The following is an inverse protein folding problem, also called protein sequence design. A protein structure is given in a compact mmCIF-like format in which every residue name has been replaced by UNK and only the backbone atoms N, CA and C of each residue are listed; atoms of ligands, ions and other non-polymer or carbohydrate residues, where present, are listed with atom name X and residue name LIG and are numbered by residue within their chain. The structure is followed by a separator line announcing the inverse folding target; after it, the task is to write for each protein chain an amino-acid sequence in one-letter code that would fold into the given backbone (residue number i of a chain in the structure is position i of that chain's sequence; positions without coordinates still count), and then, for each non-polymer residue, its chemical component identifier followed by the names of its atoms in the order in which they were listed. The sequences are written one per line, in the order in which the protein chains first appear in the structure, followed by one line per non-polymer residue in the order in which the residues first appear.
data_IF_816821604693
#
_entry.id   IF_816821604693
#
_cell.length_a   1.000
_cell.length_b   1.000
_cell.length_c   1.000
_cell.angle_alpha   90.00
_cell.angle_beta   90.00
_cell.angle_gamma   90.00
#
_symmetry.space_group_name_H-M   'P 1'
#
loop_
_entity.id
_entity.type
_entity.pdbx_description
1 polymer ?
#
# COMPACT_ATOMS: atom_id res chain seq x y z
N UNK A 1 -18.54 12.39 93.58
CA UNK A 1 -18.93 13.62 93.14
C UNK A 1 -19.14 13.68 91.73
N UNK A 2 -20.55 13.37 92.01
CA UNK A 2 -22.07 14.61 91.88
C UNK A 2 -21.62 15.00 90.64
N UNK A 3 -22.31 15.27 89.41
CA UNK A 3 -24.24 15.19 89.05
C UNK A 3 -23.90 15.65 87.64
N UNK A 4 -25.20 14.80 87.18
CA UNK A 4 -26.10 14.52 86.08
C UNK A 4 -26.76 15.86 86.19
N UNK A 5 -27.37 16.09 84.94
CA UNK A 5 -28.63 16.68 84.19
C UNK A 5 -29.12 16.48 82.98
N UNK A 6 -29.46 16.09 82.31
CA UNK A 6 -31.18 15.33 82.01
C UNK A 6 -32.04 16.55 81.35
N UNK A 7 -32.32 16.38 80.53
CA UNK A 7 -33.44 16.82 80.37
C UNK A 7 -33.97 15.87 78.66
N UNK A 8 -35.33 15.02 78.85
CA UNK A 8 -36.40 14.93 79.06
C UNK A 8 -37.28 14.96 77.74
N UNK A 9 -37.74 14.56 76.65
CA UNK A 9 -38.95 14.04 76.61
C UNK A 9 -40.20 14.44 76.30
N UNK A 10 -41.14 14.08 75.24
CA UNK A 10 -42.17 12.73 75.01
C UNK A 10 -42.16 12.51 73.77
N UNK A 11 -42.51 11.76 72.51
CA UNK A 11 -43.33 10.42 72.36
C UNK A 11 -44.37 10.98 71.79
N UNK A 12 -44.93 10.63 71.15
CA UNK A 12 -46.71 10.51 70.50
C UNK A 12 -46.40 9.85 69.09
N UNK A 13 -47.19 8.36 69.20
CA UNK A 13 -47.82 7.39 68.15
C UNK A 13 -48.99 7.71 68.43
N UNK A 14 -49.38 7.86 66.74
CA UNK A 14 -50.83 6.78 66.36
C UNK A 14 -51.59 7.60 65.09
N UNK A 15 -51.74 6.32 64.38
CA UNK A 15 -53.01 6.29 63.99
C UNK A 15 -53.44 7.08 62.26
N UNK A 16 -53.09 6.44 60.96
CA UNK A 16 -54.46 6.21 60.28
C UNK A 16 -55.30 6.96 60.04
N UNK A 17 -55.12 7.94 58.47
CA UNK A 17 -56.50 7.95 58.28
C UNK A 17 -56.70 8.39 56.90
N UNK A 18 -57.19 7.33 56.07
CA UNK A 18 -57.33 7.10 54.26
C UNK A 18 -58.14 8.12 54.37
N UNK A 19 -58.14 8.48 52.54
CA UNK A 19 -59.15 9.09 51.78
C UNK A 19 -59.73 10.56 51.89
N UNK A 20 -59.49 10.77 50.30
CA UNK A 20 -60.70 11.58 49.30
C UNK A 20 -60.34 12.65 49.40
N UNK A 21 -59.85 13.46 48.42
CA UNK A 21 -59.60 14.58 47.58
C UNK A 21 -59.57 14.65 46.09
N UNK A 22 -60.16 13.89 45.05
CA UNK A 22 -60.71 14.79 43.85
C UNK A 22 -59.64 15.94 43.59
N UNK A 23 -59.40 16.04 42.43
CA UNK A 23 -59.56 16.74 41.24
C UNK A 23 -58.84 17.86 41.68
N UNK A 24 -57.64 18.25 40.48
CA UNK A 24 -56.75 19.37 40.14
C UNK A 24 -55.84 18.43 39.21
N UNK A 25 -56.26 18.91 37.71
CA UNK A 25 -55.45 18.61 36.43
C UNK A 25 -54.64 19.57 36.63
N UNK A 26 -53.25 20.42 36.81
CA UNK A 26 -52.20 21.06 36.56
C UNK A 26 -51.32 20.51 35.35
N UNK A 27 -51.96 21.63 34.35
CA UNK A 27 -51.25 21.50 32.94
C UNK A 27 -50.12 21.82 33.03
N UNK A 28 -49.11 21.52 33.77
CA UNK A 28 -47.63 21.73 33.41
C UNK A 28 -47.35 22.23 31.74
N UNK A 29 -46.60 23.16 31.85
CA UNK A 29 -46.06 23.63 30.17
C UNK A 29 -45.12 22.48 29.79
N UNK A 30 -44.89 21.91 28.43
CA UNK A 30 -43.65 21.19 28.38
C UNK A 30 -42.96 21.94 28.43
N UNK A 31 -41.79 21.50 28.86
CA UNK A 31 -40.70 21.95 28.92
C UNK A 31 -39.91 21.45 27.46
N UNK A 32 -39.77 22.37 26.72
CA UNK A 32 -38.89 21.73 25.11
C UNK A 32 -37.51 21.83 26.05
N UNK A 33 -37.25 19.97 26.54
CA UNK A 33 -35.84 19.73 26.73
C UNK A 33 -35.07 19.95 25.36
N UNK A 34 -34.05 20.69 25.15
CA UNK A 34 -33.46 21.20 24.15
C UNK A 34 -32.28 19.67 24.41
N UNK A 35 -32.23 18.92 23.42
CA UNK A 35 -31.72 17.62 23.36
C UNK A 35 -29.99 17.83 23.29
N UNK A 36 -28.95 17.81 23.99
CA UNK A 36 -27.67 17.67 23.79
C UNK A 36 -27.05 16.84 22.60
N UNK A 37 -27.50 17.40 21.56
CA UNK A 37 -27.19 16.96 20.02
C UNK A 37 -26.24 17.08 19.76
N UNK A 38 -26.04 18.82 19.85
CA UNK A 38 -24.67 19.59 18.82
C UNK A 38 -23.80 19.54 19.54
N UNK A 39 -23.50 19.27 20.87
CA UNK A 39 -21.83 19.00 21.27
C UNK A 39 -21.09 17.73 20.81
N UNK A 40 -21.75 16.27 21.00
CA UNK A 40 -21.43 15.26 20.26
C UNK A 40 -21.34 15.10 18.92
N UNK A 41 -21.92 16.15 17.84
CA UNK A 41 -21.89 15.55 16.56
C UNK A 41 -20.43 16.30 16.31
N UNK A 42 -20.31 17.77 16.60
CA UNK A 42 -18.94 18.55 16.59
C UNK A 42 -17.44 17.67 16.85
N UNK A 43 -17.71 16.95 18.18
CA UNK A 43 -16.68 16.24 18.61
C UNK A 43 -16.46 15.21 17.94
N UNK A 44 -17.56 14.64 17.10
CA UNK A 44 -17.61 13.04 16.30
C UNK A 44 -17.06 14.07 15.27
N UNK A 45 -17.17 14.89 14.28
CA UNK A 45 -16.27 15.59 13.29
C UNK A 45 -15.01 15.73 13.14
N UNK A 46 -14.53 16.32 14.66
CA UNK A 46 -13.38 16.44 15.03
C UNK A 46 -12.52 15.34 14.53
N UNK A 47 -12.74 14.46 15.57
CA UNK A 47 -12.76 13.42 15.62
C UNK A 47 -12.16 12.64 14.05
N UNK A 48 -13.47 12.76 13.07
CA UNK A 48 -13.42 11.60 12.09
C UNK A 48 -12.31 12.96 10.81
N UNK A 49 -12.02 13.82 11.11
CA UNK A 49 -11.00 15.11 10.65
C UNK A 49 -9.58 14.64 10.76
N UNK A 50 -9.57 14.40 12.21
CA UNK A 50 -7.75 14.05 12.83
C UNK A 50 -7.94 12.51 12.32
N UNK A 51 -8.50 11.88 11.94
CA UNK A 51 -8.33 10.40 11.14
C UNK A 51 -8.38 10.79 10.13
N UNK A 52 -8.73 11.21 9.16
CA UNK A 52 -8.43 11.60 8.19
C UNK A 52 -7.31 11.95 7.75
N UNK A 53 -6.74 13.75 8.53
CA UNK A 53 -5.45 14.04 8.29
C UNK A 53 -4.52 12.77 8.62
N UNK A 54 -4.67 11.94 9.73
CA UNK A 54 -3.57 10.65 10.09
C UNK A 54 -3.39 10.29 8.98
N UNK A 55 -4.56 9.68 7.79
CA UNK A 55 -4.12 8.47 6.84
C UNK A 55 -3.83 9.29 5.95
N UNK A 56 -3.70 10.62 5.74
CA UNK A 56 -3.27 11.26 4.55
C UNK A 56 -1.77 11.66 5.12
N UNK A 57 -1.85 12.06 5.97
CA UNK A 57 -0.14 12.23 6.48
C UNK A 57 0.74 10.53 6.11
N UNK A 58 0.02 9.67 6.58
CA UNK A 58 0.27 8.10 6.41
C UNK A 58 0.58 7.40 4.55
N UNK A 59 -0.47 8.25 4.47
CA UNK A 59 -0.28 8.15 2.62
C UNK A 59 0.83 8.92 1.94
N UNK A 60 0.60 10.27 2.67
CA UNK A 60 2.76 11.16 1.86
C UNK A 60 3.07 10.52 2.17
N UNK A 61 3.50 9.96 3.63
CA UNK A 61 4.65 9.29 4.28
C UNK A 61 5.65 8.22 3.53
N UNK A 62 4.04 7.00 2.76
CA UNK A 62 4.39 6.02 2.24
C UNK A 62 4.81 6.34 0.61
N UNK A 63 4.10 7.72 0.07
CA UNK A 63 4.84 8.01 -1.26
C UNK A 63 5.70 8.72 -1.29
N UNK A 64 6.10 9.14 -0.09
CA UNK A 64 7.86 9.76 0.25
C UNK A 64 8.63 9.01 -0.13
N UNK A 65 8.30 7.41 0.57
CA UNK A 65 9.60 6.40 0.51
C UNK A 65 9.67 5.94 -1.02
N UNK A 66 8.05 5.35 -1.29
CA UNK A 66 8.02 4.99 -2.61
C UNK A 66 9.03 5.85 -3.55
N UNK A 67 8.58 7.16 -3.52
CA UNK A 67 9.61 8.28 -4.29
C UNK A 67 11.38 7.80 -4.11
N UNK A 68 11.42 7.74 -2.84
CA UNK A 68 13.14 7.67 -2.18
C UNK A 68 13.68 6.35 -2.68
N UNK A 69 12.64 4.87 -2.77
CA UNK A 69 13.60 3.67 -3.41
C UNK A 69 13.40 4.36 -4.92
N UNK A 70 12.69 4.36 -5.55
CA UNK A 70 12.71 4.76 -6.94
C UNK A 70 13.99 5.34 -7.55
N UNK A 71 14.31 6.69 -6.99
CA UNK A 71 15.34 7.23 -7.00
C UNK A 71 16.42 6.94 -6.97
N UNK A 72 16.46 5.42 -5.72
CA UNK A 72 17.75 5.13 -5.64
C UNK A 72 18.09 3.86 -6.84
N UNK A 73 16.86 3.26 -7.17
CA UNK A 73 17.16 2.32 -8.27
C UNK A 73 17.51 2.76 -9.62
N UNK A 74 16.84 4.21 -9.64
CA UNK A 74 17.54 4.61 -11.13
C UNK A 74 19.01 5.11 -10.94
N UNK A 75 19.14 5.56 -10.25
CA UNK A 75 20.67 6.01 -9.50
C UNK A 75 21.65 4.38 -9.49
N UNK A 76 21.23 3.13 -8.59
CA UNK A 76 21.72 2.12 -9.19
C UNK A 76 21.91 1.78 -10.69
N UNK A 77 21.03 1.60 -11.80
CA UNK A 77 20.71 2.08 -13.06
C UNK A 77 22.30 2.50 -13.83
N UNK A 78 22.35 4.13 -13.04
CA UNK A 78 23.23 4.78 -13.64
C UNK A 78 24.52 4.76 -13.31
N UNK A 79 24.55 4.48 -12.06
CA UNK A 79 26.84 3.77 -11.71
C UNK A 79 26.84 2.54 -12.50
N UNK A 80 26.07 1.54 -12.46
CA UNK A 80 26.27 -0.12 -13.41
C UNK A 80 26.38 0.85 -14.39
N UNK A 81 25.70 1.27 -15.26
CA UNK A 81 25.85 1.93 -16.71
C UNK A 81 27.16 2.56 -16.76
N UNK A 82 27.56 3.27 -16.19
CA UNK A 82 28.81 4.18 -16.09
C UNK A 82 29.90 3.52 -16.13
N UNK A 83 29.91 2.23 -14.79
CA UNK A 83 31.10 0.89 -14.47
C UNK A 83 31.13 0.35 -15.97
N UNK A 84 30.14 0.12 -16.44
CA UNK A 84 30.36 -0.68 -17.62
C UNK A 84 30.83 -0.07 -18.78
N UNK A 85 30.75 1.31 -18.79
CA UNK A 85 31.29 2.25 -19.90
C UNK A 85 32.56 2.32 -19.54
N UNK A 86 33.28 2.75 -18.43
CA UNK A 86 34.33 2.85 -17.70
C UNK A 86 35.15 1.84 -18.21
N UNK A 87 34.43 0.46 -17.89
CA UNK A 87 35.58 -1.26 -18.18
C UNK A 87 35.64 -1.00 -19.69
N UNK A 88 34.96 -0.64 -20.62
CA UNK A 88 35.18 -0.44 -21.79
C UNK A 88 36.36 0.23 -21.82
N UNK A 89 36.12 1.70 -21.57
CA UNK A 89 37.50 2.60 -22.12
C UNK A 89 38.88 2.11 -21.26
N UNK A 90 38.57 1.53 -20.15
CA UNK A 90 39.90 0.87 -19.84
C UNK A 90 40.70 -0.10 -20.17
N UNK A 91 39.95 -1.00 -20.73
CA UNK A 91 39.96 -1.92 -22.04
C UNK A 91 40.31 -1.31 -23.40
N UNK A 92 39.77 -0.73 -23.90
CA UNK A 92 40.30 0.35 -24.98
C UNK A 92 41.79 1.15 -24.99
N UNK A 93 42.04 1.62 -23.39
CA UNK A 93 42.96 2.07 -23.16
C UNK A 93 44.49 1.84 -22.94
N UNK A 94 44.38 0.18 -22.72
CA UNK A 94 44.72 -0.97 -22.34
C UNK A 94 45.47 -1.23 -23.36
N UNK A 95 44.72 -1.70 -24.43
CA UNK A 95 44.83 -2.27 -26.14
C UNK A 95 45.30 -1.70 -26.29
N UNK A 96 45.62 -0.34 -26.68
CA UNK A 96 46.13 1.04 -27.40
C UNK A 96 47.46 0.90 -26.57
N UNK A 97 47.62 0.48 -25.15
CA UNK A 97 49.43 1.02 -24.36
C UNK A 97 49.61 -0.37 -24.73
N UNK A 98 49.22 -1.92 -25.16
CA UNK A 98 49.97 -3.12 -25.57
C UNK A 98 50.18 -2.60 -27.28
N UNK A 99 49.69 -1.85 -27.61
CA UNK A 99 50.16 -1.93 -29.03
C UNK A 99 51.38 -0.87 -29.12
N UNK A 100 50.92 0.28 -28.80
CA UNK A 100 52.10 0.96 -28.64
C UNK A 100 53.90 0.08 -28.22
N UNK A 101 53.36 -0.37 -26.73
CA UNK A 101 54.56 -1.28 -26.86
C UNK A 101 54.97 -2.44 -27.21
N UNK A 102 54.60 -2.83 -28.42
CA UNK A 102 54.68 -3.79 -28.58
C UNK A 102 55.42 -3.31 -30.26
N UNK A 103 55.25 -2.04 -31.02
CA UNK A 103 56.00 -1.59 -31.66
C UNK A 103 57.09 -1.00 -30.99
N UNK A 104 56.64 -0.51 -29.77
CA UNK A 104 58.57 0.09 -29.29
C UNK A 104 59.62 -1.50 -29.06
N UNK A 105 58.93 -2.32 -28.43
CA UNK A 105 59.76 -3.79 -28.88
C UNK A 105 60.03 -4.49 -29.94
N UNK A 106 59.15 -4.18 -30.95
CA UNK A 106 59.40 -4.93 -32.05
C UNK A 106 60.64 -4.34 -32.95
N UNK A 107 60.61 -2.87 -32.21
CA UNK A 107 61.24 -1.85 -33.08
C UNK A 107 63.32 -1.94 -32.06
N UNK A 108 63.09 -2.54 -30.85
CA UNK A 108 64.32 -2.09 -30.29
C UNK A 108 65.16 -3.69 -30.69
N UNK A 109 64.12 -4.66 -31.02
CA UNK A 109 64.72 -5.77 -31.34
C UNK A 109 64.97 -5.94 -32.38
N UNK A 110 64.46 -5.05 -33.69
CA UNK A 110 64.99 -5.12 -35.28
C UNK A 110 66.05 -4.24 -35.47
N UNK A 111 65.90 -2.98 -34.23
CA UNK A 111 66.73 -2.27 -34.53
C UNK A 111 68.47 -2.39 -34.04
N UNK A 112 68.33 -4.07 -33.47
CA UNK A 112 69.69 -4.88 -33.04
C UNK A 112 69.90 -4.95 -34.30
N UNK A 113 69.65 -4.69 -35.72
CA UNK A 113 70.59 -5.49 -36.73
C UNK A 113 71.48 -4.58 -37.21
N UNK A 114 72.14 -3.96 -36.21
CA UNK A 114 73.01 -2.89 -36.65
C UNK A 114 74.07 -2.67 -35.04
N UNK A 115 74.21 -3.84 -34.68
CA UNK A 115 75.56 -3.71 -33.49
C UNK A 115 75.03 -3.15 -32.01
N UNK A 116 75.29 -3.54 -31.12
CA UNK A 116 75.39 -3.30 -29.69
C UNK A 116 76.02 -2.29 -29.48
N UNK A 117 75.86 -0.83 -29.27
CA UNK A 117 76.75 0.56 -29.48
C UNK A 117 77.46 0.28 -27.79
N UNK A 118 77.39 -0.74 -26.89
CA UNK A 118 77.79 -0.59 -25.64
C UNK A 118 79.59 -1.89 -25.96
N UNK A 119 79.12 -2.44 -27.18
CA UNK A 119 80.30 -3.32 -27.80
C UNK A 119 80.82 -2.87 -28.81
N UNK A 120 80.51 -1.85 -29.64
CA UNK A 120 81.35 -1.53 -30.56
C UNK A 120 81.93 -0.18 -30.10
N UNK A 121 83.30 -0.21 -30.43
CA UNK A 121 83.81 0.88 -29.65
C UNK A 121 83.36 2.50 -30.34
N UNK A 122 83.53 3.34 -29.49
CA UNK A 122 83.21 4.59 -29.43
C UNK A 122 84.30 5.49 -30.58
N UNK A 123 83.34 5.39 -32.06
CA UNK A 123 83.89 6.46 -33.16
C UNK A 123 82.90 6.26 -34.14
N UNK A 124 82.05 8.04 -33.43
CA UNK A 124 80.96 7.45 -34.16
C UNK A 124 79.90 8.36 -33.65
N UNK A 125 78.98 9.15 -34.83
CA UNK A 125 77.80 10.55 -33.81
C UNK A 125 76.71 9.70 -33.13
N UNK A 126 77.02 9.02 -32.15
CA UNK A 126 76.35 8.79 -31.47
C UNK A 126 74.97 9.29 -30.61
N UNK A 127 75.02 10.27 -30.60
CA UNK A 127 74.11 11.25 -30.64
C UNK A 127 73.02 11.54 -31.27
N UNK A 128 73.22 11.52 -32.26
CA UNK A 128 72.68 11.47 -33.62
C UNK A 128 71.64 10.73 -34.14
N UNK A 129 72.43 9.08 -34.25
CA UNK A 129 71.42 8.00 -34.64
C UNK A 129 70.79 7.84 -32.95
N UNK A 130 70.79 8.13 -32.01
CA UNK A 130 70.05 8.13 -30.72
C UNK A 130 68.46 8.86 -31.37
N UNK A 131 68.71 10.31 -31.82
CA UNK A 131 68.24 11.76 -32.03
C UNK A 131 67.50 10.85 -33.49
N UNK A 132 67.26 10.27 -34.05
CA UNK A 132 67.22 9.11 -35.54
C UNK A 132 66.28 8.52 -35.42
N UNK A 133 66.36 7.74 -33.98
CA UNK A 133 65.46 6.30 -33.63
C UNK A 133 64.26 7.56 -32.44
N UNK A 134 64.64 8.25 -31.70
CA UNK A 134 63.77 9.28 -30.79
C UNK A 134 63.08 9.90 -32.05
N UNK A 135 63.43 11.00 -33.28
CA UNK A 135 62.24 11.38 -34.37
C UNK A 135 61.60 10.62 -34.86
N UNK A 136 62.03 9.34 -35.55
CA UNK A 136 61.36 8.05 -35.97
C UNK A 136 60.31 7.67 -35.71
N UNK A 137 60.48 7.30 -34.24
CA UNK A 137 59.87 6.69 -32.87
C UNK A 137 58.48 7.90 -32.88
N UNK A 138 58.48 9.15 -33.16
CA UNK A 138 57.81 10.40 -32.59
C UNK A 138 56.98 10.49 -34.15
N UNK A 139 57.61 10.06 -34.91
CA UNK A 139 57.19 10.18 -36.88
C UNK A 139 56.49 9.05 -37.14
N UNK A 140 56.56 7.87 -36.80
CA UNK A 140 56.20 6.85 -37.55
C UNK A 140 54.76 6.24 -36.21
N UNK A 141 54.70 6.20 -35.22
CA UNK A 141 53.60 6.46 -34.01
C UNK A 141 53.01 7.80 -34.81
N UNK A 142 52.21 7.40 -35.75
CA UNK A 142 51.46 8.65 -35.88
C UNK A 142 51.05 9.24 -35.01
N UNK A 143 51.37 10.75 -34.97
CA UNK A 143 50.14 11.25 -34.20
C UNK A 143 48.88 11.03 -33.83
N UNK A 144 48.31 10.76 -34.74
CA UNK A 144 46.46 10.21 -34.71
C UNK A 144 47.17 8.81 -32.92
N UNK A 145 47.70 7.95 -33.23
CA UNK A 145 47.61 6.87 -32.00
C UNK A 145 47.75 7.76 -30.67
N UNK A 146 48.20 8.49 -30.64
CA UNK A 146 48.81 9.76 -29.86
C UNK A 146 47.62 10.56 -28.94
N UNK A 147 47.53 11.38 -30.14
CA UNK A 147 46.07 12.06 -29.97
C UNK A 147 44.77 11.01 -29.57
N UNK A 148 44.89 9.85 -30.18
CA UNK A 148 44.31 8.67 -29.64
C UNK A 148 43.99 8.78 -28.25
N UNK A 149 44.96 8.00 -27.77
CA UNK A 149 45.60 8.10 -26.40
C UNK A 149 45.42 8.92 -25.40
N UNK A 150 45.44 10.69 -25.64
CA UNK A 150 45.35 11.50 -25.00
C UNK A 150 43.38 11.28 -24.44
N UNK A 151 42.81 11.59 -25.81
CA UNK A 151 41.82 11.42 -25.46
C UNK A 151 40.90 10.79 -25.00
N UNK A 152 41.26 9.39 -25.23
CA UNK A 152 40.91 7.98 -23.95
C UNK A 152 41.10 8.84 -22.69
N UNK A 153 42.07 9.14 -22.77
CA UNK A 153 43.05 9.30 -21.24
C UNK A 153 42.11 10.39 -20.63
N UNK A 154 41.54 11.21 -21.24
CA UNK A 154 40.82 12.57 -20.87
C UNK A 154 39.48 12.11 -20.39
N UNK A 155 38.95 11.16 -21.40
CA UNK A 155 37.42 10.71 -21.63
C UNK A 155 37.61 9.40 -20.30
N UNK A 156 38.52 8.66 -20.27
CA UNK A 156 38.71 7.67 -18.87
C UNK A 156 38.84 8.80 -17.29
N UNK A 157 39.38 9.98 -17.23
CA UNK A 157 39.07 10.84 -16.29
C UNK A 157 37.99 11.32 -16.01
N UNK A 158 37.24 11.76 -16.90
CA UNK A 158 35.50 12.51 -17.17
C UNK A 158 34.59 11.41 -16.38
N UNK A 159 34.76 9.96 -17.08
CA UNK A 159 33.89 8.86 -16.53
C UNK A 159 34.40 8.42 -15.29
N UNK A 160 35.59 8.51 -14.81
CA UNK A 160 35.76 8.08 -13.24
C UNK A 160 35.28 9.35 -12.16
N UNK A 161 35.53 10.75 -12.97
CA UNK A 161 34.61 11.69 -12.01
C UNK A 161 33.01 11.57 -11.66
N UNK A 162 32.64 11.19 -12.73
CA UNK A 162 31.06 11.12 -13.56
C UNK A 162 30.74 9.81 -12.86
N UNK A 163 31.33 8.94 -12.25
CA UNK A 163 31.21 7.67 -11.75
C UNK A 163 30.97 7.82 -10.08
N UNK A 164 32.03 8.42 -9.43
CA UNK A 164 32.62 9.37 -7.99
C UNK A 164 31.17 10.23 -7.80
N UNK A 165 30.69 11.11 -8.91
CA UNK A 165 29.62 11.38 -8.30
C UNK A 165 28.57 11.22 -8.41
N UNK A 166 28.17 10.07 -9.39
CA UNK A 166 26.90 8.98 -9.47
C UNK A 166 26.84 8.38 -8.05
N UNK A 167 28.28 7.67 -7.32
CA UNK A 167 28.73 7.23 -6.08
C UNK A 167 27.93 7.97 -4.90
N UNK A 168 28.34 9.17 -4.74
CA UNK A 168 27.98 10.46 -4.13
C UNK A 168 26.34 10.35 -3.72
N UNK A 169 26.26 10.35 -4.93
CA UNK A 169 24.53 10.87 -5.23
C UNK A 169 23.91 9.71 -4.75
N UNK A 170 24.13 7.95 -4.76
CA UNK A 170 23.87 7.06 -4.34
C UNK A 170 23.63 7.15 -2.72
N UNK A 171 24.79 7.17 -2.63
CA UNK A 171 24.77 7.22 -1.15
C UNK A 171 24.08 8.20 -0.56
N UNK A 172 24.23 9.53 -0.91
CA UNK A 172 22.83 10.20 -0.47
C UNK A 172 21.11 9.89 -0.21
N UNK A 173 21.02 9.38 -1.80
CA UNK A 173 19.67 8.65 -1.98
C UNK A 173 19.31 7.77 -0.93
N UNK A 174 20.78 6.99 -0.77
CA UNK A 174 20.20 5.74 0.60
C UNK A 174 19.69 6.08 2.49
N UNK A 175 20.69 7.21 2.26
CA UNK A 175 20.09 8.11 3.69
C UNK A 175 18.56 8.83 3.33
N UNK A 176 18.67 8.91 2.04
CA UNK A 176 17.21 9.43 2.39
C UNK A 176 15.90 8.94 2.11
N UNK A 177 16.43 7.44 1.55
CA UNK A 177 15.43 6.21 1.57
C UNK A 177 15.13 6.11 2.65
N UNK A 178 16.36 5.48 3.51
CA UNK A 178 16.01 4.93 4.89
C UNK A 178 15.30 6.13 5.73
N UNK A 179 15.27 7.65 6.20
CA UNK A 179 14.84 7.89 6.62
C UNK A 179 13.39 8.49 6.11
N UNK A 180 13.29 8.47 4.54
CA UNK A 180 11.83 8.43 4.02
C UNK A 180 10.93 7.18 4.51
N UNK A 181 11.48 6.16 4.55
CA UNK A 181 11.00 4.87 5.06
C UNK A 181 10.33 4.11 6.67
N UNK A 182 11.73 5.07 7.54
CA UNK A 182 11.55 5.50 9.10
C UNK A 182 10.66 6.30 9.21
N UNK A 183 10.20 7.50 8.40
CA UNK A 183 9.00 8.03 8.65
C UNK A 183 7.70 7.73 8.33
N UNK A 184 7.51 6.57 7.15
CA UNK A 184 6.71 6.21 6.49
C UNK A 184 5.96 5.71 7.95
N UNK A 185 6.97 4.53 8.28
CA UNK A 185 6.49 3.69 9.50
C UNK A 185 5.99 4.19 10.91
N UNK A 186 7.06 4.84 11.33
CA UNK A 186 6.31 5.83 12.45
C UNK A 186 5.34 6.49 12.36
N UNK A 187 4.61 6.99 11.04
CA UNK A 187 3.07 7.41 10.61
C UNK A 187 2.49 5.77 10.36
N UNK A 188 2.65 5.08 9.97
CA UNK A 188 1.79 3.82 10.22
C UNK A 188 1.43 3.22 11.76
N UNK A 189 2.69 3.79 12.56
CA UNK A 189 2.66 3.16 13.80
C UNK A 189 1.69 4.13 14.69
N UNK A 190 1.75 5.69 14.26
CA UNK A 190 0.57 6.81 15.25
C UNK A 190 -1.18 6.19 14.57
N UNK A 191 -1.12 5.73 13.16
CA UNK A 191 -2.46 5.75 12.62
C UNK A 191 -2.98 4.36 13.32
N UNK A 192 -2.21 3.22 13.70
CA UNK A 192 -2.36 1.96 14.43
C UNK A 192 -3.11 2.63 15.69
N UNK A 193 -2.09 3.20 16.57
CA UNK A 193 -2.77 3.72 17.81
C UNK A 193 -4.18 4.53 17.91
N UNK A 194 -4.33 5.33 16.82
CA UNK A 194 -5.61 5.83 16.49
C UNK A 194 -6.65 5.00 16.33
N UNK A 195 -6.77 3.96 15.49
CA UNK A 195 -7.43 3.12 15.10
C UNK A 195 -7.56 2.59 16.31
N UNK A 196 -6.78 1.51 16.77
CA UNK A 196 -6.80 0.79 18.09
C UNK A 196 -7.56 1.80 19.05
N UNK A 197 -7.87 3.01 19.60
CA UNK A 197 -8.17 4.01 20.26
C UNK A 197 -9.88 4.13 19.62
N UNK A 198 -9.99 4.12 18.78
CA UNK A 198 -11.64 4.16 18.36
C UNK A 198 -12.14 2.92 18.46
N UNK A 199 -11.68 1.94 18.17
CA UNK A 199 -12.19 0.88 18.57
C UNK A 199 -12.68 0.14 19.99
N UNK A 200 -11.73 0.85 20.66
CA UNK A 200 -11.93 0.73 22.12
C UNK A 200 -13.28 1.99 22.56
N UNK A 201 -13.39 2.80 21.70
CA UNK A 201 -14.36 4.24 22.16
C UNK A 201 -15.89 3.25 21.63
N UNK A 202 -15.27 2.99 20.20
CA UNK A 202 -16.96 2.41 19.46
C UNK A 202 -17.11 0.96 20.03
N UNK A 203 -16.29 0.54 21.10
CA UNK A 203 -16.91 -0.85 21.94
C UNK A 203 -17.53 -0.94 23.27
N UNK A 204 -16.63 0.39 23.75
CA UNK A 204 -16.96 1.37 24.89
C UNK A 204 -18.72 1.60 24.66
N UNK A 205 -19.07 2.46 23.82
CA UNK A 205 -20.71 3.05 22.98
C UNK A 205 -21.46 2.12 23.02
N UNK A 206 -20.97 0.88 22.51
CA UNK A 206 -22.22 -0.39 21.83
C UNK A 206 -22.54 -0.96 23.28
N UNK A 207 -21.39 -1.23 24.44
CA UNK A 207 -21.57 -1.78 26.03
C UNK A 207 -22.54 -0.56 26.56
N UNK A 208 -22.78 0.61 26.14
CA UNK A 208 -23.44 1.84 27.13
C UNK A 208 -25.21 1.48 26.44
N UNK A 209 -24.81 1.52 25.09
CA UNK A 209 -26.06 1.09 24.14
C UNK A 209 -27.06 -0.15 25.10
N UNK A 210 -26.02 -1.09 24.78
CA UNK A 210 -26.45 -1.95 25.04
C UNK A 210 -27.25 -2.35 26.56
N UNK A 211 -26.34 -1.51 27.75
CA UNK A 211 -27.23 -0.95 29.18
C UNK A 211 -27.92 -0.43 29.06
N UNK A 212 -28.30 0.54 28.60
CA UNK A 212 -29.48 1.37 28.50
C UNK A 212 -31.13 0.28 27.75
N UNK A 213 -30.90 0.13 26.51
CA UNK A 213 -31.48 -1.14 26.13
C UNK A 213 -32.24 -1.97 27.10
N UNK A 214 -31.11 -2.82 27.82
CA UNK A 214 -31.12 -3.68 28.86
C UNK A 214 -32.11 -3.28 30.20
N UNK A 215 -32.05 -1.91 30.82
CA UNK A 215 -32.44 -0.93 31.42
C UNK A 215 -33.91 -0.26 31.16
N UNK A 216 -34.12 0.00 30.12
CA UNK A 216 -35.42 0.34 29.62
C UNK A 216 -36.38 -0.94 29.06
N UNK A 217 -35.69 -2.35 28.88
CA UNK A 217 -36.59 -3.55 29.05
C UNK A 217 -37.17 -3.60 30.12
N UNK A 218 -35.98 -3.84 31.01
CA UNK A 218 -36.39 -3.94 32.47
C UNK A 218 -37.64 -3.02 33.26
N UNK A 219 -37.44 -1.68 32.79
CA UNK A 219 -38.91 -0.72 33.23
C UNK A 219 -39.87 -1.10 32.48
N UNK A 220 -39.86 -1.28 30.92
CA UNK A 220 -41.10 -1.69 30.46
C UNK A 220 -41.96 -3.25 31.00
N UNK A 221 -40.87 -3.84 31.31
CA UNK A 221 -41.54 -6.06 31.77
C UNK A 221 -42.36 -5.06 33.13
N UNK A 222 -41.67 -4.20 34.10
CA UNK A 222 -42.62 -3.44 35.28
C UNK A 222 -43.38 -3.04 34.72
N UNK A 223 -43.63 -2.35 33.58
CA UNK A 223 -44.72 -1.38 33.29
C UNK A 223 -46.29 -2.59 32.80
N UNK A 224 -45.38 -3.77 31.97
CA UNK A 224 -46.26 -4.71 31.25
C UNK A 224 -47.48 -5.60 32.07
N UNK A 225 -47.51 -5.85 33.27
CA UNK A 225 -48.51 -6.32 34.04
C UNK A 225 -49.85 -5.73 34.25
N UNK A 226 -50.06 -5.23 32.84
CA UNK A 226 -51.76 -5.10 32.71
C UNK A 226 -52.07 -4.90 31.62
N UNK A 227 -52.99 -6.20 31.30
CA UNK A 227 -53.54 -6.26 29.88
C UNK A 227 -53.21 -6.95 28.80
N UNK A 228 -53.09 -8.58 29.17
CA UNK A 228 -52.93 -8.96 27.84
C UNK A 228 -53.95 -10.05 27.37
N UNK A 229 -54.89 -9.09 26.46
CA UNK A 229 -55.93 -10.29 25.35
C UNK A 229 -56.28 -9.41 24.20
N UNK A 230 -56.64 -9.58 23.27
CA UNK A 230 -57.13 -9.33 21.73
C UNK A 230 -56.11 -8.52 20.56
N UNK A 231 -56.31 -8.68 19.61
CA UNK A 231 -56.12 -8.46 18.13
C UNK A 231 -55.03 -8.72 17.73
N UNK A 232 -54.45 -9.58 17.17
CA UNK A 232 -54.60 -10.06 15.87
C UNK A 232 -55.08 -8.45 14.87
N UNK A 233 -54.11 -7.90 13.95
CA UNK A 233 -54.57 -7.49 12.21
C UNK A 233 -53.19 -6.78 11.58
N UNK A 234 -52.56 -7.21 10.85
CA UNK A 234 -52.30 -6.45 9.41
C UNK A 234 -51.35 -5.80 9.35
N UNK A 235 -50.37 -6.36 8.65
CA UNK A 235 -49.45 -5.79 7.72
C UNK A 235 -49.01 -6.70 6.71
N UNK A 236 -49.90 -6.48 5.18
CA UNK A 236 -49.54 -6.87 4.24
C UNK A 236 -48.13 -5.84 3.64
N UNK A 237 -47.79 -6.90 2.23
CA UNK A 237 -46.76 -5.43 1.40
C UNK A 237 -45.37 -5.44 1.67
N UNK A 238 -44.81 -5.42 1.09
CA UNK A 238 -43.67 -5.65 -0.18
C UNK A 238 -42.44 -6.01 -0.25
N UNK A 239 -41.73 -7.32 -0.43
CA UNK A 239 -41.71 -7.67 -1.78
C UNK A 239 -40.19 -6.92 -1.95
N UNK A 240 -39.60 -7.40 -2.13
CA UNK A 240 -37.93 -7.29 -3.34
C UNK A 240 -36.83 -8.46 -2.59
N UNK A 241 -37.22 -9.76 -3.29
CA UNK A 241 -36.00 -10.39 -4.14
C UNK A 241 -35.33 -9.72 -4.90
N UNK A 242 -34.69 -8.87 -5.17
CA UNK A 242 -34.11 -8.45 -6.80
C UNK A 242 -33.52 -9.08 -7.11
N UNK A 243 -33.53 -9.45 -8.15
CA UNK A 243 -33.09 -10.53 -9.17
C UNK A 243 -32.15 -9.49 -10.10
N UNK A 244 -30.82 -9.86 -9.95
CA UNK A 244 -30.42 -9.91 -11.51
C UNK A 244 -29.33 -8.62 -12.25
N UNK A 245 -29.37 -7.71 -11.54
CA UNK A 245 -28.85 -6.28 -12.04
C UNK A 245 -28.08 -5.89 -11.34
N UNK A 246 -26.65 -4.98 -10.98
CA UNK A 246 -26.14 -4.48 -10.16
C UNK A 246 -27.08 -3.10 -10.09
N UNK A 247 -27.42 -2.12 -9.04
CA UNK A 247 -27.75 -0.99 -9.24
C UNK A 247 -26.74 0.08 -8.57
N UNK A 248 -27.38 1.22 -8.83
CA UNK A 248 -26.62 2.80 -9.00
C UNK A 248 -27.53 3.19 -7.51
N UNK A 249 -26.48 3.25 -6.44
CA UNK A 249 -27.32 3.82 -5.15
C UNK A 249 -26.11 5.36 -4.71
N UNK A 250 -27.28 6.10 -4.63
CA UNK A 250 -26.21 7.34 -5.25
C UNK A 250 -24.99 7.83 -5.57
N UNK A 251 -25.38 7.49 -6.65
CA UNK A 251 -24.03 7.19 -7.67
C UNK A 251 -23.08 6.41 -7.59
N UNK A 252 -23.00 5.40 -6.84
CA UNK A 252 -22.07 4.06 -6.42
C UNK A 252 -22.88 2.80 -7.03
N UNK A 253 -21.82 2.35 -7.82
CA UNK A 253 -22.40 1.16 -8.34
C UNK A 253 -22.66 -0.12 -6.98
N UNK A 254 -23.42 -0.53 -6.94
CA UNK A 254 -23.68 -1.45 -5.68
C UNK A 254 -24.08 -2.86 -6.80
N UNK A 255 -23.66 -4.28 -6.45
CA UNK A 255 -23.95 -5.55 -7.16
C UNK A 255 -24.11 -6.18 -5.83
N UNK A 256 -25.75 -6.50 -5.92
CA UNK A 256 -26.30 -7.02 -4.55
C UNK A 256 -26.77 -8.09 -5.08
N UNK A 257 -25.93 -8.98 -5.86
CA UNK A 257 -26.14 -10.78 -6.26
C UNK A 257 -24.83 -11.21 -6.14
N UNK A 258 -23.43 -10.88 -5.87
CA UNK A 258 -22.14 -11.57 -5.79
C UNK A 258 -22.25 -11.96 -3.94
N UNK A 259 -21.64 -12.74 -3.79
CA UNK A 259 -21.28 -13.57 -2.55
C UNK A 259 -20.05 -12.48 -2.19
N UNK A 260 -19.22 -12.82 -1.01
CA UNK A 260 -18.07 -12.72 -0.86
C UNK A 260 -17.02 -13.52 -1.44
N UNK A 261 -15.82 -12.84 -2.28
CA UNK A 261 -14.83 -13.47 -2.76
C UNK A 261 -14.01 -14.14 -2.21
N UNK A 262 -14.01 -13.82 -1.01
CA UNK A 262 -13.08 -14.61 0.42
C UNK A 262 -13.59 -15.86 1.12
N UNK A 263 -13.49 -16.74 1.40
CA UNK A 263 -14.40 -17.97 2.23
C UNK A 263 -13.88 -17.66 3.34
N UNK A 264 -13.64 -16.72 4.07
CA UNK A 264 -13.18 -16.63 5.31
C UNK A 264 -13.25 -14.71 6.07
N UNK A 265 -12.55 -14.44 7.24
CA UNK A 265 -12.76 -13.47 7.32
C UNK A 265 -11.24 -12.41 6.71
N UNK A 266 -11.86 -11.46 6.24
CA UNK A 266 -11.19 -10.66 5.61
C UNK A 266 -11.15 -9.26 6.27
N UNK A 267 -10.33 -8.64 6.53
CA UNK A 267 -10.12 -7.32 6.46
C UNK A 267 -9.69 -5.95 4.89
N UNK A 268 -10.59 -5.26 4.82
CA UNK A 268 -10.90 -4.35 3.56
C UNK A 268 -11.32 -3.05 4.02
N UNK A 269 -11.08 -2.29 2.77
CA UNK A 269 -11.40 -0.61 3.12
C UNK A 269 -11.42 0.01 2.15
N UNK A 270 -12.44 1.02 2.04
CA UNK A 270 -12.62 1.65 0.69
C UNK A 270 -11.25 2.27 -0.27
N UNK A 271 -10.87 1.82 -0.89
CA UNK A 271 -9.06 2.24 -1.32
C UNK A 271 -9.52 2.43 -2.96
N UNK A 272 -10.35 2.55 -3.46
CA UNK A 272 -10.85 2.93 -4.70
C UNK A 272 -10.46 4.35 -4.99
N UNK A 273 -9.89 4.32 -6.33
CA UNK A 273 -8.37 5.40 -6.64
C UNK A 273 -7.87 6.04 -5.71
N UNK A 274 -7.27 5.01 -4.94
CA UNK A 274 -5.81 5.38 -3.84
C UNK A 274 -4.75 5.17 -5.24
N UNK A 275 -3.94 5.79 -5.19
CA UNK A 275 -2.36 5.70 -5.76
C UNK A 275 -1.65 4.23 -5.56
N UNK A 276 -1.68 3.83 -6.63
CA UNK A 276 -0.75 2.81 -7.24
C UNK A 276 0.51 2.51 -7.93
N UNK A 277 2.00 2.19 -8.03
CA UNK A 277 3.44 1.95 -8.37
C UNK A 277 2.91 2.23 -9.80
N UNK A 278 3.56 3.23 -11.05
CA UNK A 278 3.72 3.72 -11.57
C UNK A 278 2.63 4.46 -12.17
N UNK A 279 1.73 5.95 -10.90
CA UNK A 279 1.54 6.66 -11.60
C UNK A 279 -0.78 6.09 -12.01
N UNK A 280 -0.24 4.71 -11.73
CA UNK A 280 -1.85 4.54 -11.18
C UNK A 280 -2.30 4.66 -10.65
N UNK A 281 -4.08 4.36 -10.39
CA UNK A 281 -4.85 4.07 -9.47
C UNK A 281 -5.46 3.23 -9.29
N UNK A 282 -6.17 2.35 -8.39
CA UNK A 282 -6.61 1.54 -7.43
C UNK A 282 -7.79 1.03 -7.90
N UNK A 283 -8.06 -0.07 -8.75
CA UNK A 283 -9.28 0.01 -9.87
C UNK A 283 -10.15 -1.28 -8.96
N UNK A 284 -9.83 -1.34 -8.10
CA UNK A 284 -10.02 -2.86 -6.78
C UNK A 284 -10.51 -2.31 -5.39
N UNK A 285 -11.09 -3.39 -4.59
CA UNK A 285 -10.52 -3.35 -3.24
C UNK A 285 -9.70 -4.57 -2.82
N UNK A 286 -8.68 -4.14 -1.95
CA UNK A 286 -8.09 -5.65 -1.44
C UNK A 286 -8.31 -5.47 -0.53
N UNK A 287 -8.58 -7.32 -0.56
CA UNK A 287 -9.31 -7.79 0.60
C UNK A 287 -8.05 -8.79 1.62
N UNK A 288 -7.63 -8.31 2.67
CA UNK A 288 -6.64 -8.61 3.63
C UNK A 288 -6.78 -10.27 4.21
N UNK A 289 -6.48 -11.19 3.44
CA UNK A 289 -6.92 -12.34 4.13
C UNK A 289 -5.22 -13.26 4.39
N UNK A 290 -5.91 -14.45 5.06
CA UNK A 290 -4.67 -15.24 5.48
C UNK A 290 -3.64 -16.10 3.85
N UNK A 291 -2.36 -16.23 3.61
CA UNK A 291 -2.30 -16.44 2.49
C UNK A 291 -3.29 -18.47 2.40
N UNK A 292 -3.35 -18.54 1.41
CA UNK A 292 -3.77 -20.19 1.15
C UNK A 292 -5.20 -19.88 1.39
N UNK A 293 -6.05 -18.83 2.12
CA UNK A 293 -7.43 -18.90 2.27
C UNK A 293 -8.21 -18.62 0.82
N UNK A 294 -9.10 -19.65 0.98
CA UNK A 294 -9.89 -20.20 -0.34
C UNK A 294 -10.47 -18.97 -1.23
N UNK A 295 -10.69 -18.19 -2.52
CA UNK A 295 -11.47 -17.39 -3.36
C UNK A 295 -12.13 -18.34 -3.98
N UNK A 296 -13.79 -17.83 -3.45
CA UNK A 296 -14.89 -18.06 -4.00
C UNK A 296 -14.99 -17.50 -5.47
N UNK A 297 -16.04 -17.77 -6.59
CA UNK A 297 -16.53 -17.55 -7.50
C UNK A 297 -17.97 -16.21 -7.35
N UNK A 298 -17.76 -15.60 -7.14
CA UNK A 298 -19.14 -14.21 -6.67
C UNK A 298 -20.05 -14.62 -7.30
N UNK A 299 -20.38 -14.93 -8.29
CA UNK A 299 -21.28 -15.73 -9.08
C UNK A 299 -21.31 -16.32 -9.64
N UNK A 300 -22.22 -17.65 -11.06
CA UNK A 300 -21.73 -18.31 -11.37
C UNK A 300 -21.67 -17.52 -12.82
N UNK A 301 -20.87 -18.47 -13.78
CA UNK A 301 -20.26 -17.85 -15.22
C UNK A 301 -18.98 -18.84 -16.00
N UNK A 302 -18.52 -17.94 -16.57
CA UNK A 302 -16.90 -18.82 -17.61
C UNK A 302 -15.80 -18.07 -16.57
N UNK A 303 -15.27 -18.86 -16.17
CA UNK A 303 -13.56 -18.58 -15.74
C UNK A 303 -12.50 -18.94 -16.68
N UNK A 304 -11.63 -18.27 -16.58
CA UNK A 304 -10.29 -18.09 -17.53
C UNK A 304 -9.28 -17.78 -16.20
N UNK A 305 -8.28 -18.06 -16.65
CA UNK A 305 -7.05 -17.99 -15.47
C UNK A 305 -5.59 -17.39 -16.25
N UNK A 306 -5.03 -16.49 -15.63
CA UNK A 306 -3.97 -16.15 -16.28
C UNK A 306 -2.83 -16.01 -15.70
N UNK A 307 -1.51 -17.07 -16.21
CA UNK A 307 -0.44 -17.16 -15.37
C UNK A 307 0.97 -16.69 -15.88
N UNK A 308 0.80 -15.45 -16.38
CA UNK A 308 1.53 -14.58 -17.17
C UNK A 308 2.77 -14.07 -16.34
N UNK A 309 2.95 -13.83 -15.16
CA UNK A 309 3.24 -12.81 -14.81
C UNK A 309 2.78 -11.43 -14.85
N UNK A 310 4.10 -10.47 -13.87
CA UNK A 310 3.53 -8.79 -13.80
C UNK A 310 2.92 -8.50 -12.77
N UNK A 311 2.15 -7.06 -12.83
CA UNK A 311 1.78 -6.42 -11.69
C UNK A 311 0.58 -7.80 -10.70
N UNK A 312 -0.41 -7.80 -11.87
CA UNK A 312 -1.56 -8.54 -10.97
C UNK A 312 -1.06 -10.33 -10.90
N UNK A 313 0.22 -10.89 -10.98
CA UNK A 313 0.58 -12.57 -10.83
C UNK A 313 -0.55 -13.28 -11.12
N UNK A 314 -0.63 -14.02 -10.50
CA UNK A 314 -1.79 -15.11 -11.13
C UNK A 314 -3.06 -14.65 -10.85
N UNK A 315 -3.97 -14.38 -11.83
CA UNK A 315 -5.14 -13.74 -11.96
C UNK A 315 -6.24 -14.92 -12.58
N UNK A 316 -7.44 -14.62 -11.59
CA UNK A 316 -8.87 -15.09 -12.36
C UNK A 316 -9.50 -13.78 -12.77
N UNK A 317 -9.90 -14.32 -14.58
CA UNK A 317 -11.37 -13.52 -14.85
C UNK A 317 -12.52 -14.21 -15.17
N UNK A 318 -13.45 -13.73 -14.19
CA UNK A 318 -15.01 -14.54 -14.21
C UNK A 318 -15.74 -13.72 -15.03
N UNK A 319 -16.42 -14.16 -15.85
CA UNK A 319 -17.75 -13.83 -17.03
C UNK A 319 -18.88 -14.33 -16.52
N UNK A 320 -19.27 -13.03 -15.51
CA UNK A 320 -20.81 -13.69 -14.91
C UNK A 320 -21.92 -13.51 -15.63
N UNK A 321 -22.46 -14.71 -15.14
CA UNK A 321 -24.11 -14.63 -16.25
C UNK A 321 -24.74 -13.63 -15.94
N UNK A 322 -24.85 -12.84 -14.52
CA UNK A 322 -25.51 -11.53 -14.34
C UNK A 322 -24.82 -10.61 -15.40
N UNK A 323 -24.22 -10.89 -16.26
CA UNK A 323 -23.50 -9.21 -16.84
C UNK A 323 -22.36 -8.97 -17.10
N UNK A 324 -22.11 -8.60 -15.75
CA UNK A 324 -20.91 -8.04 -15.12
C UNK A 324 -19.42 -9.17 -15.41
N UNK A 325 -18.09 -8.35 -15.51
CA UNK A 325 -16.76 -9.41 -15.47
C UNK A 325 -16.54 -9.01 -13.58
N UNK A 326 -15.29 -9.55 -13.52
CA UNK A 326 -14.95 -9.94 -12.02
C UNK A 326 -13.68 -10.29 -12.09
N UNK A 327 -12.38 -10.09 -11.73
CA UNK A 327 -11.06 -9.79 -11.69
C UNK A 327 -10.28 -10.30 -10.33
N UNK A 328 -9.62 -11.33 -10.13
CA UNK A 328 -8.67 -11.34 -8.92
C UNK A 328 -7.48 -11.67 -9.61
N UNK A 329 -6.71 -10.90 -8.71
CA UNK A 329 -5.22 -10.77 -8.66
C UNK A 329 -4.39 -11.57 -7.06
N UNK A 330 -3.19 -11.59 -7.68
CA UNK A 330 -2.51 -11.83 -6.46
C UNK A 330 -2.38 -13.21 -5.81
N UNK A 331 -3.11 -14.55 -6.75
CA UNK A 331 -3.35 -15.80 -6.63
C UNK A 331 -2.16 -16.32 -6.15
N UNK A 332 -2.32 -17.47 -4.78
CA UNK A 332 -1.08 -17.69 -4.54
C UNK A 332 -1.31 -19.68 -5.46
N UNK A 333 -2.06 -19.94 -5.89
CA UNK A 333 -2.80 -20.81 -6.63
C UNK A 333 -4.37 -21.20 -7.07
N UNK A 334 -4.30 -21.60 -8.46
CA UNK A 334 -5.81 -21.70 -9.14
C UNK A 334 -6.39 -23.36 -8.64
N UNK A 335 -7.20 -23.15 -8.65
CA UNK A 335 -8.50 -24.35 -8.01
C UNK A 335 -8.95 -25.10 -9.44
N UNK A 336 -8.27 -25.48 -10.40
CA UNK A 336 -8.53 -26.09 -11.48
C UNK A 336 -8.00 -25.22 -12.80
N UNK A 337 -9.17 -24.90 -14.12
CA UNK A 337 -8.11 -24.42 -14.96
C UNK A 337 -9.54 -23.92 -15.51
N UNK A 338 -9.29 -23.46 -16.37
CA UNK A 338 -10.53 -22.35 -17.12
C UNK A 338 -11.96 -23.16 -17.70
N UNK A 339 -12.91 -22.86 -17.12
CA UNK A 339 -13.84 -23.66 -16.72
C UNK A 339 -15.33 -23.23 -16.69
N UNK A 340 -16.56 -23.43 -16.89
CA UNK A 340 -17.59 -22.51 -16.08
C UNK A 340 -17.45 -23.22 -14.79
N UNK A 341 -18.21 -22.18 -14.05
CA UNK A 341 -18.10 -22.49 -12.30
C UNK A 341 -19.70 -22.08 -11.74
N UNK A 342 -20.01 -22.54 -10.93
CA UNK A 342 -21.36 -21.93 -10.19
C UNK A 342 -20.93 -20.99 -9.00
N UNK A 343 -21.75 -19.98 -8.79
CA UNK A 343 -21.51 -19.30 -7.45
C UNK A 343 -21.40 -19.90 -5.86
N UNK A 344 -20.03 -19.59 -5.71
CA UNK A 344 -19.24 -20.38 -4.60
C UNK A 344 -18.23 -21.12 -4.65
N UNK A 345 -18.21 -21.64 -6.24
CA UNK A 345 -17.12 -22.67 -6.60
C UNK A 345 -15.61 -22.22 -5.85
N UNK A 346 -15.10 -22.88 -5.34
CA UNK A 346 -13.34 -22.40 -5.01
C UNK A 346 -13.14 -22.34 -6.77
N UNK A 347 -12.49 -21.30 -6.79
CA UNK A 347 -11.94 -21.04 -7.95
C UNK A 347 -9.74 -20.75 -7.61
N UNK A 348 -9.46 -20.40 -6.97
CA UNK A 348 -8.59 -20.23 -5.89
C UNK A 348 -8.29 -19.77 -4.50
N UNK A 349 -6.95 -19.35 -4.60
CA UNK A 349 -6.32 -19.06 -3.40
C UNK A 349 -5.84 -18.12 -3.02
N UNK A 350 -5.74 -16.91 -1.42
CA UNK A 350 -5.10 -15.95 -1.45
C UNK A 350 -3.69 -16.34 -1.45
N UNK A 351 -3.31 -15.25 -2.47
CA UNK A 351 -1.21 -15.39 -2.23
C UNK A 351 -1.01 -13.42 -2.37
N UNK A 352 0.07 -13.53 -2.72
CA UNK A 352 1.16 -12.44 -2.61
C UNK A 352 1.49 -12.35 -3.80
N UNK A 353 1.08 -13.21 -4.99
CA UNK A 353 2.25 -12.78 -6.44
C UNK A 353 2.21 -11.77 -7.10
N UNK A 354 2.55 -11.34 -8.45
CA UNK A 354 2.71 -10.01 -8.62
C UNK A 354 3.45 -8.80 -7.95
N UNK A 355 3.09 -8.05 -7.63
CA UNK A 355 3.27 -6.57 -7.05
C UNK A 355 2.70 -6.53 -6.03
N UNK A 356 2.12 -7.71 -5.10
CA UNK A 356 1.54 -7.91 -3.58
C UNK A 356 2.78 -8.53 -3.07
N UNK A 357 3.98 -9.20 -3.29
CA UNK A 357 4.74 -9.47 -2.63
C UNK A 357 5.05 -9.39 -1.23
N UNK A 358 5.11 -10.08 -0.52
CA UNK A 358 5.17 -10.24 0.91
C UNK A 358 3.82 -9.56 1.63
N UNK A 359 2.37 -9.07 1.31
CA UNK A 359 1.24 -8.89 1.74
C UNK A 359 0.59 -9.65 0.84
N UNK A 360 -0.10 -11.18 1.66
CA UNK A 360 -1.24 -11.76 0.98
C UNK A 360 -2.30 -10.75 1.43
N UNK A 361 -3.03 -10.92 0.18
CA UNK A 361 -4.25 -10.29 -0.11
C UNK A 361 -5.11 -11.06 -1.75
N UNK A 362 -6.42 -10.91 -1.54
CA UNK A 362 -7.15 -10.70 -2.77
C UNK A 362 -7.24 -9.81 -3.44
N UNK A 363 -6.53 -9.08 -4.36
CA UNK A 363 -7.36 -7.61 -5.32
C UNK A 363 -8.40 -7.85 -6.22
N UNK A 364 -9.65 -7.23 -6.15
CA UNK A 364 -10.92 -7.49 -6.72
C UNK A 364 -11.52 -6.48 -7.21
N UNK A 365 -11.76 -6.62 -8.51
CA UNK A 365 -12.56 -5.73 -8.73
C UNK A 365 -13.83 -6.24 -9.62
N UNK A 366 -14.99 -5.07 -10.11
CA UNK A 366 -16.02 -5.35 -11.08
C UNK A 366 -16.29 -4.25 -11.96
N UNK A 367 -16.61 -4.93 -13.10
CA UNK A 367 -16.34 -4.34 -14.41
C UNK A 367 -18.13 -4.55 -15.39
N UNK A 368 -19.05 -3.71 -15.00
CA UNK A 368 -20.54 -3.97 -15.27
C UNK A 368 -20.58 -3.82 -16.68
N UNK A 369 -21.20 -4.91 -17.37
CA UNK A 369 -21.82 -4.54 -18.73
C UNK A 369 -19.87 -5.35 -19.91
N UNK A 370 -18.95 -5.23 -18.88
CA UNK A 370 -17.93 -5.82 -19.44
C UNK A 370 -16.60 -4.01 -20.11
N UNK A 371 -17.37 -3.04 -19.43
CA UNK A 371 -16.73 -1.50 -19.42
C UNK A 371 -15.99 -1.61 -18.26
N UNK A 372 -15.90 0.03 -17.83
CA UNK A 372 -14.55 -0.22 -17.40
C UNK A 372 -14.88 -0.07 -15.59
N UNK A 373 -14.17 -0.53 -14.93
CA UNK A 373 -13.99 -0.72 -13.57
C UNK A 373 -14.62 0.22 -12.56
N UNK A 374 -15.27 -0.37 -11.38
CA UNK A 374 -16.03 0.44 -10.91
C UNK A 374 -15.72 0.44 -9.32
N UNK A 375 -16.14 1.64 -8.33
CA UNK A 375 -15.72 1.10 -6.86
C UNK A 375 -16.99 -0.20 -6.53
N UNK A 376 -15.71 -1.03 -6.00
CA UNK A 376 -16.53 -2.87 -5.75
C UNK A 376 -16.53 -2.66 -4.30
N UNK A 377 -16.00 -1.49 -3.52
CA UNK A 377 -15.86 -1.90 -2.04
C UNK A 377 -17.38 -1.86 -1.37
N UNK A 378 -18.71 -1.08 -1.81
CA UNK A 378 -19.92 -1.12 -1.37
C UNK A 378 -20.40 -2.53 -1.81
N UNK A 379 -20.51 -2.70 -2.80
CA UNK A 379 -20.63 -4.44 -3.00
C UNK A 379 -20.32 -5.46 -1.99
N UNK A 380 -18.71 -5.50 -1.75
CA UNK A 380 -18.00 -6.14 -1.07
C UNK A 380 -18.82 -6.34 0.15
N UNK A 381 -18.50 -5.11 0.99
CA UNK A 381 -19.02 -5.14 2.35
C UNK A 381 -20.40 -5.39 2.55
N UNK A 382 -21.69 -5.24 1.14
CA UNK A 382 -22.95 -5.89 1.59
C UNK A 382 -23.13 -7.24 1.32
N UNK A 383 -21.64 -7.79 1.22
CA UNK A 383 -21.83 -9.49 0.97
C UNK A 383 -20.82 -10.09 2.00
N UNK A 384 -20.07 -9.12 2.49
CA UNK A 384 -18.89 -10.17 3.72
C UNK A 384 -19.49 -10.18 4.97
#
# INVERSE_FOLDING_TARGET
MLKRQIGSRPWGTLMVSAALAVGSIVALPAATLATPADSSDAAAEKAAAEIQAARDRANAAADAAFAAESALDALDIEVTNIEIELADLEARSGSLQSGVEEVAVQRFVSGGGGGIPLLSGLDGPSAQAQADVLIEIVSDTSQSTLDEYDALSKELADKRRSLERAKEKQAQAIKDNEEARAKALAEVERLKKIEAQRLKDEKVRKILEAARLKAQAEAMAQAGNVSGSILNTGAGNTGARRSGAGFYDNGVYVDGSILCPVAGSAGFGDTWGAPRSGGRRHQGVDMMSSMGTPLVAVVSGDMSISDRGGIAGRAVFLRGSNGNNYFYAHLSAFEGGSRYVEQGDIIGYVGDTGNARGTPHLHFEIHPGRGSPVNPYRSVRAAC
#
